data_IF_673683218191
#
_entry.id   IF_673683218191
#
_cell.length_a   1.000
_cell.length_b   1.000
_cell.length_c   1.000
_cell.angle_alpha   90.00
_cell.angle_beta   90.00
_cell.angle_gamma   90.00
#
_symmetry.space_group_name_H-M   'P 1'
#
loop_
_entity.id
_entity.type
_entity.pdbx_description
1 polymer ?
#
# COMPACT_ATOMS: atom_id res chain seq x y z
N UNK A 1 -17.86 71.01 -37.86
CA UNK A 1 -18.99 71.89 -37.37
C UNK A 1 -18.00 72.57 -35.87
N UNK A 2 -18.47 73.23 -35.72
CA UNK A 2 -17.71 74.47 -34.83
C UNK A 2 -17.52 74.39 -33.46
N UNK A 3 -16.56 74.44 -32.45
CA UNK A 3 -16.39 74.57 -31.06
C UNK A 3 -16.79 75.41 -30.45
N UNK A 4 -16.87 75.70 -29.27
CA UNK A 4 -16.94 76.98 -27.59
C UNK A 4 -17.15 76.47 -26.75
N UNK A 5 -16.81 76.94 -25.41
CA UNK A 5 -16.28 77.87 -24.79
C UNK A 5 -15.62 76.97 -23.74
N UNK A 6 -14.38 77.80 -22.82
CA UNK A 6 -14.17 77.89 -21.91
C UNK A 6 -14.75 79.30 -21.51
N UNK A 7 -14.97 79.16 -20.18
CA UNK A 7 -15.02 80.05 -19.25
C UNK A 7 -14.79 79.89 -18.00
N UNK A 8 -14.17 80.61 -17.70
CA UNK A 8 -13.20 81.10 -16.26
C UNK A 8 -13.84 81.98 -14.90
N UNK A 9 -14.13 81.10 -13.57
CA UNK A 9 -14.06 81.97 -12.86
C UNK A 9 -14.04 81.63 -11.72
N UNK A 10 -12.32 82.42 -11.27
CA UNK A 10 -11.45 82.21 -9.94
C UNK A 10 -12.78 83.38 -8.94
N UNK A 11 -12.80 82.35 -7.73
CA UNK A 11 -12.92 83.09 -6.38
C UNK A 11 -12.67 82.46 -5.51
N UNK A 12 -11.60 83.07 -4.56
CA UNK A 12 -10.82 82.60 -3.35
C UNK A 12 -11.28 82.75 -2.05
N UNK A 13 -10.72 82.29 -1.08
CA UNK A 13 -11.09 82.44 0.47
C UNK A 13 -12.46 81.79 0.73
N UNK A 14 -12.43 80.88 1.99
CA UNK A 14 -11.28 80.63 2.92
C UNK A 14 -11.67 79.15 3.98
N UNK A 15 -11.39 78.16 4.43
CA UNK A 15 -11.20 77.40 5.31
C UNK A 15 -12.79 76.92 5.75
N UNK A 16 -12.48 75.58 6.49
CA UNK A 16 -12.43 75.03 7.44
C UNK A 16 -12.51 73.33 7.61
N UNK A 17 -11.33 72.98 7.71
CA UNK A 17 -11.38 71.77 8.36
C UNK A 17 -12.01 70.74 9.29
N UNK A 18 -11.86 69.78 8.32
CA UNK A 18 -12.69 68.46 9.12
C UNK A 18 -11.88 67.14 9.31
N UNK A 19 -11.55 66.54 9.85
CA UNK A 19 -11.14 65.55 9.60
C UNK A 19 -11.15 64.19 9.81
N UNK A 20 -11.83 63.78 8.15
CA UNK A 20 -12.41 62.47 7.97
C UNK A 20 -11.51 61.25 8.55
N UNK A 21 -12.13 60.77 9.87
CA UNK A 21 -11.77 59.62 10.37
C UNK A 21 -11.56 58.29 9.12
N UNK A 22 -10.79 58.27 8.72
CA UNK A 22 -10.36 57.02 8.28
C UNK A 22 -11.03 55.60 8.95
N UNK A 23 -11.69 54.83 8.18
CA UNK A 23 -12.17 53.33 8.83
C UNK A 23 -10.92 52.35 9.34
N UNK A 24 -9.73 52.63 10.25
CA UNK A 24 -9.23 51.50 10.86
C UNK A 24 -9.32 49.89 9.91
N UNK A 25 -8.98 49.61 9.04
CA UNK A 25 -8.73 48.32 8.80
C UNK A 25 -8.25 47.72 9.62
N UNK A 26 -8.35 46.87 9.88
CA UNK A 26 -7.76 45.80 11.28
C UNK A 26 -6.24 45.25 10.66
N UNK A 27 -4.73 45.89 10.59
CA UNK A 27 -3.57 45.62 10.47
C UNK A 27 -3.42 44.84 11.12
N UNK A 28 -3.65 43.58 10.92
CA UNK A 28 -3.06 42.46 12.36
C UNK A 28 -1.45 41.72 11.83
N UNK A 29 -0.74 42.87 10.64
CA UNK A 29 0.92 42.45 10.41
C UNK A 29 0.73 43.91 10.45
N UNK A 30 2.13 44.00 11.45
CA UNK A 30 2.92 45.11 11.45
C UNK A 30 4.33 45.05 10.15
N UNK A 31 4.31 43.75 9.63
CA UNK A 31 5.11 43.94 8.33
C UNK A 31 4.74 44.48 7.12
N UNK A 32 5.25 45.50 7.22
CA UNK A 32 4.74 46.67 5.64
C UNK A 32 4.87 45.39 4.32
N UNK A 33 3.83 45.99 3.27
CA UNK A 33 3.56 45.14 2.31
C UNK A 33 4.94 45.95 1.56
N UNK A 34 5.82 44.38 1.18
CA UNK A 34 7.26 44.87 0.36
C UNK A 34 7.10 44.92 -0.91
N UNK A 35 6.89 46.22 -1.47
CA UNK A 35 6.29 46.50 -2.58
C UNK A 35 7.62 46.11 -3.62
N UNK A 36 8.89 45.35 -3.97
CA UNK A 36 9.27 44.46 -4.38
C UNK A 36 10.18 43.10 -4.27
N UNK A 37 9.81 42.57 -5.06
CA UNK A 37 10.22 41.26 -5.01
C UNK A 37 11.59 40.66 -4.57
N UNK A 38 11.38 39.39 -3.29
CA UNK A 38 12.95 39.60 -2.88
C UNK A 38 13.40 38.59 -3.57
N UNK A 39 15.28 38.89 -3.94
CA UNK A 39 16.24 37.80 -4.61
C UNK A 39 15.63 36.74 -5.05
N UNK A 40 15.53 35.92 -3.89
CA UNK A 40 14.94 34.69 -3.90
C UNK A 40 14.04 34.34 -4.02
N UNK A 41 13.10 35.03 -4.69
CA UNK A 41 11.19 35.06 -4.65
C UNK A 41 11.95 35.26 -6.61
N UNK A 42 12.76 35.74 -6.89
CA UNK A 42 13.68 36.49 -8.15
C UNK A 42 13.97 35.24 -9.28
N UNK A 43 14.74 34.74 -8.24
CA UNK A 43 15.47 33.23 -8.85
C UNK A 43 14.52 32.35 -8.84
N UNK A 44 13.88 31.96 -8.14
CA UNK A 44 13.06 31.14 -8.03
C UNK A 44 11.59 30.95 -9.30
N UNK A 45 11.08 32.37 -9.65
CA UNK A 45 10.18 32.88 -10.77
C UNK A 45 11.05 32.42 -12.09
N UNK A 46 12.38 33.07 -12.29
CA UNK A 46 13.16 32.42 -13.43
C UNK A 46 13.29 31.52 -13.92
N UNK A 47 13.43 29.82 -12.18
CA UNK A 47 13.27 28.97 -12.35
C UNK A 47 12.09 28.33 -13.45
N UNK A 48 11.02 28.74 -12.65
CA UNK A 48 9.68 28.15 -13.10
C UNK A 48 8.94 28.52 -14.38
N UNK A 49 9.79 29.45 -14.78
CA UNK A 49 9.68 29.97 -16.29
C UNK A 49 10.53 29.73 -16.76
N UNK A 50 11.69 29.16 -16.54
CA UNK A 50 12.53 28.16 -17.46
C UNK A 50 12.71 27.38 -18.39
N UNK A 51 13.03 26.76 -18.90
CA UNK A 51 12.72 25.47 -19.31
C UNK A 51 12.36 24.55 -18.34
N UNK A 52 13.27 23.90 -16.92
CA UNK A 52 12.75 22.95 -16.40
C UNK A 52 11.43 22.52 -15.66
N UNK A 53 11.34 24.22 -15.51
CA UNK A 53 9.89 24.50 -14.74
C UNK A 53 8.52 24.33 -15.38
N UNK A 54 8.67 24.87 -16.92
CA UNK A 54 7.67 25.16 -17.78
C UNK A 54 7.46 23.80 -17.80
N UNK A 55 8.05 22.67 -18.37
CA UNK A 55 8.11 21.08 -18.58
C UNK A 55 7.36 20.63 -17.42
N UNK A 56 7.29 21.15 -16.37
CA UNK A 56 6.83 20.04 -15.81
C UNK A 56 4.86 20.72 -15.24
N UNK A 57 4.74 21.74 -15.75
CA UNK A 57 3.47 22.95 -15.38
C UNK A 57 2.53 21.98 -16.08
N UNK A 58 2.38 21.34 -16.99
CA UNK A 58 1.42 20.07 -17.58
C UNK A 58 2.18 18.80 -17.61
N UNK A 59 1.27 17.92 -17.91
CA UNK A 59 1.50 16.45 -17.91
C UNK A 59 1.95 15.94 -18.67
N UNK A 60 3.01 15.50 -19.27
CA UNK A 60 3.62 15.00 -20.57
C UNK A 60 2.95 13.38 -21.10
N UNK A 61 1.97 12.77 -20.03
CA UNK A 61 2.01 11.53 -20.67
C UNK A 61 2.61 10.32 -20.24
N UNK A 62 3.57 10.82 -19.40
CA UNK A 62 4.90 9.70 -18.88
C UNK A 62 5.77 10.37 -17.83
N UNK A 63 5.97 9.60 -16.95
CA UNK A 63 6.46 10.08 -15.48
C UNK A 63 7.74 11.18 -16.05
N UNK A 64 7.36 12.32 -14.99
CA UNK A 64 8.02 13.84 -15.56
C UNK A 64 8.95 13.94 -14.38
N UNK A 65 9.87 13.52 -13.51
CA UNK A 65 10.39 13.46 -12.82
C UNK A 65 11.92 14.67 -12.68
N UNK A 66 12.22 15.57 -11.94
CA UNK A 66 13.36 15.78 -11.60
C UNK A 66 14.80 15.75 -11.70
N UNK A 67 14.20 14.44 -11.30
CA UNK A 67 15.75 13.33 -10.88
C UNK A 67 16.50 13.30 -12.45
N UNK A 68 17.64 12.69 -12.41
CA UNK A 68 18.24 12.22 -13.85
C UNK A 68 17.61 11.15 -14.55
N UNK A 69 16.81 10.56 -13.96
CA UNK A 69 16.00 9.37 -14.50
C UNK A 69 15.06 9.48 -14.58
N UNK A 70 14.43 8.48 -15.48
CA UNK A 70 13.10 8.43 -15.84
C UNK A 70 12.32 7.96 -14.64
N UNK A 71 12.72 7.74 -13.96
CA UNK A 71 12.28 7.04 -12.63
C UNK A 71 12.58 6.81 -11.28
N UNK A 72 13.22 8.31 -11.34
CA UNK A 72 13.74 8.91 -9.76
C UNK A 72 13.19 10.28 -10.03
N UNK A 73 12.62 10.39 -8.90
CA UNK A 73 11.70 11.36 -8.87
C UNK A 73 12.36 12.21 -8.22
N UNK A 74 13.23 11.54 -6.71
CA UNK A 74 14.44 12.73 -6.49
C UNK A 74 16.04 12.71 -6.52
N UNK A 75 16.52 14.12 -7.04
CA UNK A 75 17.85 13.62 -7.89
C UNK A 75 18.73 13.45 -6.66
N UNK A 76 18.53 13.53 -5.66
CA UNK A 76 19.73 13.30 -4.33
C UNK A 76 19.48 12.08 -3.94
N UNK A 77 18.08 10.84 -4.31
CA UNK A 77 18.26 10.19 -3.74
C UNK A 77 18.06 9.36 -4.65
N UNK A 78 18.99 7.87 -4.99
CA UNK A 78 19.19 7.39 -6.32
C UNK A 78 18.21 5.64 -6.30
N UNK A 79 17.90 5.76 -4.68
CA UNK A 79 17.48 4.50 -4.28
C UNK A 79 16.74 4.29 -4.23
N UNK A 80 15.33 5.71 -4.22
CA UNK A 80 14.16 5.24 -4.02
C UNK A 80 14.13 5.76 -5.77
N UNK A 81 13.06 4.42 -6.39
CA UNK A 81 12.66 4.68 -7.79
C UNK A 81 10.84 4.30 -7.76
N UNK A 82 10.58 5.21 -8.37
CA UNK A 82 9.03 5.48 -8.56
C UNK A 82 9.09 3.50 -10.32
N UNK A 83 8.12 3.15 -8.91
CA UNK A 83 8.18 1.21 -9.85
C UNK A 83 6.29 1.98 -9.98
N UNK A 84 6.60 0.88 -11.44
CA UNK A 84 5.25 0.71 -12.53
C UNK A 84 4.25 0.64 -11.64
N UNK A 85 2.99 1.00 -12.16
CA UNK A 85 1.72 0.50 -11.19
C UNK A 85 0.72 -0.27 -12.29
N UNK A 86 0.02 -0.92 -11.74
CA UNK A 86 -1.37 -2.07 -12.76
C UNK A 86 -1.98 -0.88 -13.34
N UNK A 87 -1.72 -1.35 -14.76
CA UNK A 87 -2.97 -0.47 -15.82
C UNK A 87 -4.43 -0.81 -15.18
N UNK A 88 -5.69 -0.40 -15.40
CA UNK A 88 -7.05 -0.13 -14.86
C UNK A 88 -7.32 -1.77 -15.78
N UNK A 89 -6.67 -1.65 -17.28
CA UNK A 89 -7.17 -3.34 -17.94
C UNK A 89 -6.75 -4.45 -16.90
N UNK A 90 -5.30 -4.28 -16.97
CA UNK A 90 -4.62 -5.80 -16.05
C UNK A 90 -5.21 -6.00 -14.37
N UNK A 91 -5.97 -4.43 -13.58
CA UNK A 91 -6.77 -4.96 -12.58
C UNK A 91 -8.31 -5.51 -13.07
N UNK A 92 -8.96 -4.95 -14.10
CA UNK A 92 -9.84 -6.18 -14.20
C UNK A 92 -9.62 -7.36 -14.97
N UNK A 93 -8.75 -8.06 -15.67
CA UNK A 93 -8.52 -9.18 -15.49
C UNK A 93 -8.22 -10.12 -14.79
N UNK A 94 -7.58 -9.41 -13.81
CA UNK A 94 -6.91 -10.07 -12.53
C UNK A 94 -8.43 -10.31 -11.61
N UNK A 95 -9.14 -9.36 -11.53
CA UNK A 95 -10.54 -9.54 -11.06
C UNK A 95 -11.81 -10.47 -11.82
N UNK A 96 -11.72 -10.70 -12.77
CA UNK A 96 -12.07 -11.74 -13.64
C UNK A 96 -11.30 -13.03 -13.79
N UNK A 97 -10.48 -13.21 -13.56
CA UNK A 97 -9.74 -14.17 -13.56
C UNK A 97 -10.49 -14.86 -11.82
N UNK A 98 -10.00 -14.41 -11.11
CA UNK A 98 -10.24 -15.14 -9.44
C UNK A 98 -11.72 -14.66 -9.54
N UNK A 99 -12.81 -13.89 -9.93
CA UNK A 99 -14.16 -13.72 -9.36
C UNK A 99 -14.68 -14.72 -10.72
N UNK A 100 -14.63 -14.80 -12.20
CA UNK A 100 -15.38 -15.41 -12.90
C UNK A 100 -15.00 -16.47 -13.59
N UNK A 101 -13.63 -16.48 -13.74
CA UNK A 101 -13.35 -17.96 -14.40
C UNK A 101 -12.62 -18.91 -12.98
N UNK A 102 -12.71 -18.20 -11.47
CA UNK A 102 -12.24 -19.12 -9.90
C UNK A 102 -11.31 -19.77 -9.99
N UNK A 103 -9.83 -19.01 -11.07
CA UNK A 103 -8.63 -19.22 -10.71
C UNK A 103 -8.01 -18.85 -9.23
N UNK A 104 -7.35 -19.68 -8.87
CA UNK A 104 -6.56 -18.82 -7.39
C UNK A 104 -5.68 -18.18 -7.58
N UNK A 105 -5.57 -17.55 -6.05
CA UNK A 105 -5.18 -16.58 -6.08
C UNK A 105 -3.52 -16.46 -6.24
N UNK A 106 -2.56 -17.66 -5.87
CA UNK A 106 -1.61 -18.13 -6.13
C UNK A 106 -1.23 -18.49 -7.44
N UNK A 107 -2.29 -18.84 -8.67
CA UNK A 107 -2.82 -19.21 -9.81
C UNK A 107 -1.96 -17.59 -10.31
N UNK A 108 -2.86 -17.18 -10.49
CA UNK A 108 -3.22 -15.82 -10.68
C UNK A 108 -2.23 -14.76 -10.50
N UNK A 109 -1.05 -14.47 -9.32
CA UNK A 109 -0.29 -14.32 -8.76
C UNK A 109 1.34 -14.64 -9.85
N UNK A 110 1.24 -16.31 -9.87
CA UNK A 110 2.58 -16.54 -10.39
C UNK A 110 2.39 -16.44 -12.24
N UNK A 111 1.22 -16.23 -12.90
CA UNK A 111 0.90 -16.08 -13.82
C UNK A 111 1.52 -14.97 -14.39
N UNK A 112 0.86 -13.65 -13.90
CA UNK A 112 1.27 -12.24 -13.95
C UNK A 112 2.36 -11.77 -13.12
N UNK A 113 2.99 -12.26 -12.38
CA UNK A 113 4.32 -11.90 -12.10
C UNK A 113 3.90 -10.77 -10.86
N UNK A 114 2.36 -11.38 -9.74
CA UNK A 114 2.16 -9.75 -9.15
C UNK A 114 1.92 -10.69 -7.25
N UNK A 115 2.42 -9.91 -6.23
CA UNK A 115 2.42 -10.58 -5.10
C UNK A 115 0.73 -10.91 -4.62
N UNK A 116 0.62 -12.06 -4.10
CA UNK A 116 -0.41 -12.63 -3.75
C UNK A 116 -1.23 -10.83 -2.68
N UNK A 117 -0.55 -10.44 -1.90
CA UNK A 117 -1.08 -9.56 -0.97
C UNK A 117 -1.59 -8.81 -2.08
N UNK A 118 -0.80 -8.06 -3.48
CA UNK A 118 -1.55 -6.80 -4.18
C UNK A 118 -2.78 -7.80 -4.78
N UNK A 119 -2.54 -8.77 -5.12
CA UNK A 119 -3.67 -9.40 -5.95
C UNK A 119 -5.06 -9.34 -5.38
N UNK A 120 -4.97 -9.69 -4.27
CA UNK A 120 -6.08 -9.59 -2.93
C UNK A 120 -6.52 -8.17 -2.73
N UNK A 121 -5.80 -7.22 -2.70
CA UNK A 121 -6.32 -5.49 -2.74
C UNK A 121 -6.80 -5.19 -4.13
N UNK A 122 -5.98 -5.69 -5.24
CA UNK A 122 -7.28 -5.17 -6.21
C UNK A 122 -8.15 -5.77 -6.31
N UNK A 123 -8.58 -6.97 -6.36
CA UNK A 123 -9.85 -7.81 -6.09
C UNK A 123 -10.94 -7.00 -5.07
N UNK A 124 -10.68 -6.68 -3.63
CA UNK A 124 -11.06 -5.94 -2.51
C UNK A 124 -11.23 -4.58 -3.58
N UNK A 125 -10.73 -3.73 -3.80
CA UNK A 125 -10.61 -2.35 -4.47
C UNK A 125 -11.56 -2.65 -6.11
N UNK A 126 -11.96 -3.79 -6.49
CA UNK A 126 -12.56 -3.59 -7.33
C UNK A 126 -14.42 -4.37 -7.14
N UNK A 127 -14.28 -5.17 -5.65
CA UNK A 127 -15.48 -4.97 -5.80
C UNK A 127 -16.06 -3.72 -4.87
N UNK A 128 -15.56 -2.83 -4.37
CA UNK A 128 -15.80 -1.16 -3.30
C UNK A 128 -16.28 -0.62 -5.11
N UNK A 129 -15.71 -0.56 -5.91
CA UNK A 129 -15.42 0.27 -7.36
C UNK A 129 -17.15 -0.38 -8.04
N UNK A 130 -17.73 -1.31 -7.81
CA UNK A 130 -18.65 -2.35 -8.54
C UNK A 130 -19.78 -2.25 -7.42
N UNK A 131 -19.82 -2.13 -6.14
CA UNK A 131 -20.69 -1.55 -5.35
C UNK A 131 -21.31 0.06 -5.57
N UNK A 132 -19.94 0.75 -5.82
CA UNK A 132 -20.46 2.45 -6.16
C UNK A 132 -20.89 2.02 -7.65
N UNK A 133 -20.80 1.69 -8.40
CA UNK A 133 -21.40 1.87 -9.69
C UNK A 133 -22.86 1.32 -9.78
N UNK A 134 -23.46 0.45 -9.00
CA UNK A 134 -24.05 -0.35 -8.17
C UNK A 134 -25.27 0.27 -7.26
N UNK A 135 -24.53 1.04 -6.32
CA UNK A 135 -25.22 2.36 -6.01
C UNK A 135 -25.38 3.99 -6.56
N UNK A 136 -24.98 3.41 -7.94
CA UNK A 136 -25.22 4.73 -8.95
C UNK A 136 -23.89 5.93 -8.25
N UNK A 137 -23.38 5.70 -7.77
CA UNK A 137 -22.38 6.70 -7.20
C UNK A 137 -21.35 7.41 -8.22
N UNK A 138 -21.00 8.51 -8.29
CA UNK A 138 -19.95 9.26 -9.55
C UNK A 138 -18.69 8.50 -9.36
N UNK A 139 -18.10 7.80 -10.15
CA UNK A 139 -16.10 7.70 -9.85
C UNK A 139 -15.60 9.04 -9.97
N UNK A 140 -14.75 9.24 -9.81
CA UNK A 140 -13.57 9.98 -10.08
C UNK A 140 -12.45 10.11 -10.85
N UNK A 141 -13.41 9.93 -12.45
CA UNK A 141 -12.56 8.72 -13.90
C UNK A 141 -11.73 10.16 -14.26
N UNK A 142 -12.19 11.22 -13.85
CA UNK A 142 -11.18 12.08 -14.95
C UNK A 142 -9.90 12.50 -14.00
N UNK A 143 -9.99 12.49 -12.90
CA UNK A 143 -8.89 12.46 -11.83
C UNK A 143 -8.17 11.41 -12.04
N UNK A 144 -8.86 9.73 -12.05
CA UNK A 144 -7.69 8.56 -12.01
C UNK A 144 -7.28 8.65 -13.81
N UNK A 145 -7.13 8.89 -14.86
CA UNK A 145 -7.26 9.01 -16.29
C UNK A 145 -5.72 9.63 -15.99
N UNK A 146 -6.07 10.81 -15.26
CA UNK A 146 -4.82 12.34 -15.27
C UNK A 146 -4.01 11.50 -14.49
N UNK A 147 -3.76 11.25 -13.38
CA UNK A 147 -3.01 10.59 -12.58
C UNK A 147 -2.11 9.15 -13.13
N UNK A 148 -2.83 8.35 -13.87
CA UNK A 148 -2.43 7.15 -14.30
C UNK A 148 -1.52 7.48 -16.11
N UNK A 149 -1.71 8.70 -15.86
CA UNK A 149 -0.42 9.11 -17.44
C UNK A 149 0.26 10.00 -16.48
N UNK A 150 0.84 10.47 -15.46
CA UNK A 150 1.52 10.47 -15.06
C UNK A 150 2.79 9.90 -14.29
N UNK A 151 2.17 8.35 -14.34
CA UNK A 151 2.51 7.41 -13.58
C UNK A 151 3.48 6.08 -14.45
N UNK A 152 4.10 5.22 -14.91
CA UNK A 152 4.62 4.22 -15.35
C UNK A 152 3.95 3.31 -15.52
N UNK A 153 3.33 2.28 -15.95
CA UNK A 153 2.65 1.40 -15.84
C UNK A 153 2.83 -0.07 -16.99
N UNK A 154 2.47 -1.03 -15.86
CA UNK A 154 2.12 -2.57 -16.69
C UNK A 154 1.18 -2.90 -17.03
N UNK A 155 1.65 -3.37 -18.45
CA UNK A 155 -0.05 -3.88 -19.07
C UNK A 155 0.62 -5.61 -19.54
N UNK A 156 -0.48 -6.16 -19.05
CA UNK A 156 -0.61 -7.19 -18.89
C UNK A 156 -1.13 -8.08 -20.06
N UNK A 157 -0.75 -8.63 -21.09
CA UNK A 157 -1.27 -9.31 -22.13
C UNK A 157 -1.41 -10.77 -21.91
N UNK A 158 -2.60 -11.88 -22.19
CA UNK A 158 -2.67 -12.87 -22.04
C UNK A 158 -1.66 -13.78 -23.14
N UNK A 159 -1.14 -14.96 -23.32
CA UNK A 159 -0.38 -15.50 -24.21
C UNK A 159 1.34 -14.72 -24.90
N UNK A 160 1.06 -13.43 -24.81
CA UNK A 160 1.98 -12.90 -24.75
C UNK A 160 3.27 -12.66 -23.63
N UNK A 161 4.92 -12.24 -24.71
CA UNK A 161 5.97 -11.99 -23.23
C UNK A 161 5.37 -10.52 -22.56
N UNK A 162 5.64 -11.16 -21.17
CA UNK A 162 5.08 -10.15 -20.53
C UNK A 162 6.24 -10.16 -19.29
N UNK A 163 6.66 -8.87 -19.06
CA UNK A 163 7.62 -8.61 -17.77
C UNK A 163 6.98 -8.96 -16.25
N UNK A 164 7.49 -9.99 -15.29
CA UNK A 164 7.08 -9.49 -14.30
C UNK A 164 6.52 -8.02 -13.06
N UNK A 165 5.52 -7.73 -12.93
CA UNK A 165 5.11 -6.58 -12.35
C UNK A 165 6.13 -6.00 -10.86
N UNK A 166 6.47 -7.16 -10.73
CA UNK A 166 7.33 -7.73 -9.02
C UNK A 166 7.60 -8.77 -8.62
N UNK A 167 8.64 -9.16 -7.67
CA UNK A 167 9.30 -10.11 -7.58
C UNK A 167 8.41 -10.56 -6.35
N UNK A 168 7.93 -11.74 -6.98
CA UNK A 168 6.65 -12.53 -6.16
C UNK A 168 7.41 -13.18 -5.38
N UNK A 169 8.84 -13.83 -5.52
CA UNK A 169 9.23 -14.22 -4.31
C UNK A 169 10.32 -13.69 -3.24
N UNK A 170 9.93 -12.74 -3.04
CA UNK A 170 10.87 -11.94 -1.81
C UNK A 170 10.47 -12.21 -0.70
N UNK A 171 11.61 -13.09 0.25
CA UNK A 171 11.35 -13.50 1.82
C UNK A 171 11.90 -12.41 2.87
N UNK A 172 11.40 -12.18 3.57
CA UNK A 172 11.20 -11.31 4.95
C UNK A 172 12.76 -11.58 5.41
N UNK A 173 13.87 -10.88 5.81
CA UNK A 173 14.98 -11.41 6.04
C UNK A 173 14.69 -11.54 7.77
N UNK A 174 14.63 -12.81 8.00
CA UNK A 174 14.34 -12.65 10.42
C UNK A 174 15.62 -12.88 10.83
N UNK A 175 15.82 -11.77 12.09
CA UNK A 175 16.28 -11.52 12.64
C UNK A 175 17.57 -12.53 13.10
N UNK A 176 17.46 -13.83 13.61
CA UNK A 176 18.12 -14.93 13.39
C UNK A 176 18.90 -15.49 12.19
N UNK A 177 18.78 -14.60 11.01
CA UNK A 177 19.26 -15.09 9.77
C UNK A 177 20.58 -14.11 9.82
N UNK A 178 20.27 -12.97 10.78
CA UNK A 178 21.06 -12.08 10.49
C UNK A 178 22.56 -12.07 11.16
N UNK A 179 22.66 -13.06 11.49
CA UNK A 179 24.17 -13.47 12.15
C UNK A 179 25.03 -14.11 11.04
N UNK A 180 26.59 -13.60 11.37
CA UNK A 180 27.10 -13.94 10.49
C UNK A 180 28.22 -15.65 11.09
N UNK A 181 27.92 -16.48 10.69
CA UNK A 181 28.26 -17.49 11.28
C UNK A 181 29.03 -18.47 10.36
N UNK A 182 30.15 -19.11 10.83
CA UNK A 182 31.41 -20.02 10.52
C UNK A 182 30.71 -21.39 10.90
N UNK A 183 30.56 -22.57 10.25
CA UNK A 183 29.77 -23.35 10.93
C UNK A 183 30.95 -24.65 10.68
N UNK A 184 32.12 -25.16 11.59
CA UNK A 184 33.02 -26.21 11.31
C UNK A 184 31.79 -27.44 10.95
N UNK A 185 32.27 -28.21 10.00
CA UNK A 185 31.45 -29.42 9.20
C UNK A 185 32.72 -30.21 9.22
N UNK A 186 32.55 -31.31 8.98
CA UNK A 186 33.27 -32.20 8.15
C UNK A 186 33.93 -32.07 6.46
N UNK A 187 34.90 -32.30 5.92
CA UNK A 187 35.17 -31.74 5.12
C UNK A 187 34.83 -32.62 3.59
N UNK A 188 33.82 -33.75 4.26
CA UNK A 188 33.03 -34.59 2.99
C UNK A 188 31.37 -34.35 3.16
N UNK A 189 30.97 -32.98 4.41
CA UNK A 189 29.95 -33.07 4.41
C UNK A 189 28.88 -31.93 2.83
N UNK A 190 27.99 -32.89 3.06
CA UNK A 190 27.16 -31.93 1.78
C UNK A 190 26.10 -31.05 2.75
N UNK A 191 26.74 -29.58 2.67
CA UNK A 191 25.76 -28.46 3.87
C UNK A 191 24.82 -28.15 2.64
N UNK A 192 23.41 -28.07 3.61
CA UNK A 192 21.97 -28.22 2.67
C UNK A 192 21.29 -26.89 3.13
N UNK A 193 20.39 -26.37 2.21
CA UNK A 193 19.75 -25.02 2.66
C UNK A 193 18.61 -25.22 4.55
N UNK A 194 18.51 -26.54 4.40
CA UNK A 194 17.94 -27.26 5.86
C UNK A 194 18.84 -27.20 6.96
N UNK A 195 20.31 -27.31 6.83
CA UNK A 195 21.22 -27.41 7.76
C UNK A 195 21.67 -26.25 7.70
N UNK A 196 21.52 -25.32 6.96
CA UNK A 196 21.95 -23.91 7.27
C UNK A 196 20.94 -23.11 8.14
N UNK A 197 19.67 -23.52 7.79
CA UNK A 197 18.42 -23.22 8.61
C UNK A 197 18.60 -23.29 10.13
N UNK A 198 18.84 -24.95 10.31
CA UNK A 198 18.86 -25.54 11.79
C UNK A 198 20.17 -24.66 12.04
N UNK A 199 20.95 -24.43 11.60
CA UNK A 199 22.69 -23.97 11.84
C UNK A 199 22.18 -22.15 12.89
N UNK A 200 21.42 -21.52 12.33
CA UNK A 200 20.55 -20.27 12.47
C UNK A 200 19.86 -20.61 14.18
N UNK A 201 19.11 -21.22 13.88
CA UNK A 201 18.00 -22.19 15.00
C UNK A 201 17.16 -23.35 14.53
N UNK A 202 16.39 -23.99 15.47
CA UNK A 202 16.53 -25.73 15.55
C UNK A 202 15.08 -25.02 14.60
N UNK A 203 14.33 -24.44 14.74
CA UNK A 203 12.48 -24.03 14.10
C UNK A 203 12.83 -23.39 13.41
N UNK A 204 13.96 -22.93 12.66
CA UNK A 204 13.71 -21.93 11.51
C UNK A 204 14.10 -22.98 10.35
N UNK A 205 12.78 -22.08 9.53
CA UNK A 205 12.32 -22.97 8.07
C UNK A 205 13.54 -22.45 7.21
N UNK A 206 13.65 -23.63 6.00
CA UNK A 206 14.60 -23.03 5.01
C UNK A 206 13.97 -21.91 4.12
N UNK A 207 14.88 -20.93 3.21
CA UNK A 207 14.17 -19.87 2.40
C UNK A 207 13.04 -20.72 1.65
N UNK A 208 13.25 -21.85 0.85
CA UNK A 208 12.40 -22.48 0.06
C UNK A 208 10.70 -22.80 0.70
N UNK A 209 10.51 -23.06 1.91
CA UNK A 209 9.51 -23.21 2.66
C UNK A 209 9.28 -21.80 3.13
N UNK A 210 9.90 -20.78 3.24
CA UNK A 210 9.84 -19.44 3.50
C UNK A 210 8.93 -18.72 2.19
N UNK A 211 9.47 -18.75 1.48
CA UNK A 211 8.88 -18.47 -0.15
C UNK A 211 6.91 -18.03 0.37
N UNK A 212 6.68 -17.45 -0.27
CA UNK A 212 5.07 -17.26 -0.52
C UNK A 212 4.47 -18.26 -1.30
N UNK A 213 5.24 -19.10 -2.68
CA UNK A 213 4.37 -20.29 -3.34
C UNK A 213 5.61 -20.69 -3.38
N UNK A 214 5.87 -21.71 -2.34
CA UNK A 214 6.97 -23.09 -2.63
C UNK A 214 6.33 -24.37 -3.56
N UNK A 215 5.40 -23.83 -4.08
CA UNK A 215 5.02 -25.30 -4.41
C UNK A 215 5.17 -25.03 -5.93
N UNK A 216 5.44 -23.66 -6.61
CA UNK A 216 6.34 -23.08 -7.40
C UNK A 216 7.95 -23.92 -7.56
N UNK A 217 8.82 -23.71 -6.47
CA UNK A 217 9.74 -24.29 -6.40
C UNK A 217 9.64 -25.77 -6.32
N UNK A 218 9.12 -26.65 -5.82
CA UNK A 218 8.47 -28.35 -6.06
C UNK A 218 8.04 -28.42 -7.50
N UNK A 219 6.96 -27.41 -8.18
CA UNK A 219 7.12 -27.95 -9.80
C UNK A 219 7.92 -27.77 -10.53
N UNK A 220 9.18 -26.95 -10.49
CA UNK A 220 10.38 -26.40 -10.76
C UNK A 220 11.59 -27.60 -10.45
N UNK A 221 11.56 -27.79 -9.82
CA UNK A 221 12.68 -29.54 -9.26
C UNK A 221 12.18 -30.51 -10.31
N UNK A 222 10.95 -30.84 -10.21
CA UNK A 222 10.63 -31.79 -10.73
C UNK A 222 10.71 -31.60 -12.26
N UNK A 223 10.37 -30.47 -12.87
CA UNK A 223 10.63 -30.61 -14.59
C UNK A 223 12.18 -30.57 -14.46
N UNK A 224 12.80 -30.22 -13.73
CA UNK A 224 14.49 -30.22 -13.91
C UNK A 224 14.64 -31.82 -13.42
N UNK A 225 14.14 -32.62 -12.83
CA UNK A 225 14.30 -34.01 -12.46
C UNK A 225 14.05 -34.58 -13.28
N UNK A 226 13.02 -34.58 -13.88
CA UNK A 226 12.13 -35.26 -15.05
C UNK A 226 13.21 -35.25 -16.70
N UNK A 227 13.84 -34.27 -16.64
CA UNK A 227 14.79 -33.94 -17.69
C UNK A 227 14.27 -33.84 -19.27
N UNK A 228 13.18 -33.18 -19.15
CA UNK A 228 12.19 -33.05 -20.39
C UNK A 228 10.99 -33.72 -20.59
N UNK A 229 11.63 -35.09 -19.73
CA UNK A 229 10.23 -35.89 -19.96
C UNK A 229 8.96 -35.92 -19.68
N UNK A 230 8.60 -34.44 -19.34
CA UNK A 230 7.64 -33.86 -18.70
C UNK A 230 7.40 -32.69 -18.97
N UNK A 231 6.40 -32.02 -20.00
CA UNK A 231 6.33 -30.77 -20.31
C UNK A 231 5.65 -29.70 -18.92
N UNK A 232 6.35 -28.50 -19.33
CA UNK A 232 6.43 -27.27 -17.87
C UNK A 232 4.81 -27.16 -18.51
N UNK A 233 4.28 -27.44 -19.62
CA UNK A 233 2.76 -26.67 -19.30
C UNK A 233 2.04 -27.79 -18.52
N UNK A 234 1.78 -28.89 -19.23
CA UNK A 234 1.26 -29.90 -18.26
C UNK A 234 1.54 -29.60 -16.69
N UNK A 235 2.74 -29.42 -16.33
CA UNK A 235 2.96 -28.98 -14.46
C UNK A 235 2.87 -27.69 -14.25
N UNK A 236 2.38 -27.36 -15.36
CA UNK A 236 1.66 -25.83 -14.70
C UNK A 236 -0.08 -25.76 -14.39
N UNK A 237 -0.78 -26.74 -15.33
CA UNK A 237 -1.87 -26.78 -15.26
C UNK A 237 -2.05 -28.20 -13.94
N UNK A 238 -1.72 -28.80 -13.70
CA UNK A 238 -1.83 -28.96 -12.64
C UNK A 238 -1.34 -28.82 -11.22
N UNK A 239 -0.55 -27.77 -11.11
CA UNK A 239 -0.21 -27.33 -9.99
C UNK A 239 -1.08 -25.86 -9.82
N UNK A 240 -1.90 -25.62 -10.83
CA UNK A 240 -2.83 -25.08 -10.99
C UNK A 240 -4.27 -25.24 -10.27
N UNK A 241 -4.23 -26.94 -10.15
CA UNK A 241 -5.65 -27.85 -9.89
C UNK A 241 -4.94 -28.18 -8.63
N UNK A 242 -3.96 -28.20 -8.22
CA UNK A 242 -3.41 -28.28 -6.90
C UNK A 242 -3.70 -26.59 -6.03
N UNK A 243 -3.57 -25.78 -6.31
CA UNK A 243 -3.38 -24.67 -5.29
C UNK A 243 -4.95 -24.49 -5.56
N UNK A 244 -5.87 -24.72 -6.44
CA UNK A 244 -7.50 -24.48 -6.10
C UNK A 244 -7.66 -25.36 -4.87
N UNK A 245 -7.31 -26.67 -5.14
CA UNK A 245 -7.67 -27.71 -3.90
C UNK A 245 -6.85 -27.48 -2.45
N UNK A 246 -5.98 -26.84 -2.58
CA UNK A 246 -5.41 -26.12 -1.19
C UNK A 246 -6.35 -25.01 -1.20
N UNK A 247 -6.68 -23.65 -1.76
CA UNK A 247 -7.30 -23.10 -1.24
C UNK A 247 -8.94 -23.06 -0.74
N UNK A 248 -9.41 -24.53 -1.37
CA UNK A 248 -10.82 -25.06 -0.72
C UNK A 248 -10.66 -25.40 0.53
N UNK A 249 -9.62 -26.42 0.51
CA UNK A 249 -9.31 -27.11 1.92
C UNK A 249 -8.89 -25.33 3.15
N UNK A 250 -8.12 -24.51 2.72
CA UNK A 250 -8.04 -23.42 3.36
C UNK A 250 -9.42 -22.68 3.94
N UNK A 251 -10.57 -22.57 2.92
CA UNK A 251 -11.60 -21.77 3.37
C UNK A 251 -12.71 -22.91 4.22
N UNK A 252 -12.36 -23.88 3.79
CA UNK A 252 -12.77 -24.86 4.49
C UNK A 252 -12.25 -24.95 6.15
N UNK A 253 -11.16 -24.74 6.33
CA UNK A 253 -10.69 -24.85 7.69
C UNK A 253 -11.01 -23.55 8.59
N UNK A 254 -10.94 -22.41 7.43
CA UNK A 254 -11.87 -21.01 7.77
C UNK A 254 -13.33 -21.15 8.04
N UNK A 255 -13.68 -21.89 7.91
CA UNK A 255 -15.23 -21.67 7.80
C UNK A 255 -15.72 -22.62 9.13
N UNK A 256 -14.58 -23.66 9.46
CA UNK A 256 -14.46 -24.51 10.72
C UNK A 256 -14.49 -23.69 12.16
N UNK A 257 -13.22 -22.95 12.05
CA UNK A 257 -12.89 -22.09 12.52
C UNK A 257 -14.34 -20.94 13.14
N UNK A 258 -14.51 -20.89 12.14
CA UNK A 258 -15.88 -19.53 12.93
C UNK A 258 -16.62 -20.27 13.45
N UNK A 259 -17.34 -21.05 12.59
CA UNK A 259 -18.41 -22.33 13.18
C UNK A 259 -17.90 -22.32 14.68
N UNK A 260 -16.61 -23.34 15.14
CA UNK A 260 -16.14 -23.03 16.47
C UNK A 260 -16.02 -22.04 17.38
N UNK A 261 -15.97 -20.74 17.07
CA UNK A 261 -16.02 -19.55 17.49
C UNK A 261 -17.91 -19.42 18.04
N UNK A 262 -18.12 -19.70 16.86
CA UNK A 262 -19.85 -19.10 16.92
C UNK A 262 -20.15 -20.46 17.83
N UNK A 263 -20.18 -21.31 18.03
CA UNK A 263 -20.61 -22.56 18.94
C UNK A 263 -19.99 -21.74 20.24
N UNK A 264 -18.86 -21.40 20.37
CA UNK A 264 -18.55 -20.96 21.79
C UNK A 264 -19.26 -19.51 22.39
N UNK A 265 -19.92 -18.80 21.21
CA UNK A 265 -20.57 -17.89 21.79
C UNK A 265 -22.09 -17.49 21.82
N UNK A 266 -22.46 -17.74 23.19
CA UNK A 266 -23.77 -17.94 23.19
C UNK A 266 -24.46 -16.67 22.77
N UNK A 267 -25.56 -16.49 21.88
CA UNK A 267 -26.31 -14.88 22.07
C UNK A 267 -27.55 -15.06 22.66
N UNK A 268 -27.67 -14.20 23.51
CA UNK A 268 -28.86 -13.93 24.05
C UNK A 268 -29.59 -11.93 24.00
N UNK A 269 -30.68 -12.60 22.80
CA UNK A 269 -31.41 -11.41 22.21
C UNK A 269 -32.43 -10.74 23.58
N UNK A 270 -32.44 -9.47 23.59
CA UNK A 270 -33.36 -8.73 24.55
C UNK A 270 -34.08 -7.64 23.65
N UNK A 271 -34.81 -6.86 24.59
CA UNK A 271 -35.66 -5.82 23.67
C UNK A 271 -34.40 -5.00 22.77
N UNK A 272 -33.40 -4.36 23.48
CA UNK A 272 -32.54 -3.56 23.27
C UNK A 272 -31.90 -3.81 22.85
N UNK A 273 -30.91 -5.27 23.32
CA UNK A 273 -29.52 -4.92 22.83
C UNK A 273 -29.41 -7.20 22.65
N UNK A 274 -28.31 -7.13 22.29
CA UNK A 274 -28.08 -8.84 22.16
C UNK A 274 -26.54 -9.26 23.04
N UNK A 275 -26.76 -10.05 23.67
CA UNK A 275 -25.54 -10.39 24.84
C UNK A 275 -25.37 -11.27 24.16
N UNK A 276 -23.63 -11.60 24.66
CA UNK A 276 -22.89 -12.40 23.38
C UNK A 276 -22.03 -12.73 24.48
N UNK A 277 -22.57 -14.18 25.17
CA UNK A 277 -21.45 -15.04 25.76
C UNK A 277 -20.62 -15.76 25.48
N UNK A 278 -19.31 -15.55 25.41
CA UNK A 278 -18.54 -16.11 25.06
C UNK A 278 -17.48 -17.05 26.15
N UNK A 279 -18.00 -18.56 25.97
CA UNK A 279 -17.00 -19.49 26.64
C UNK A 279 -15.17 -19.35 26.56
N UNK A 280 -15.01 -18.87 27.55
CA UNK A 280 -13.52 -19.41 28.09
C UNK A 280 -12.90 -19.82 28.81
N UNK A 281 -11.54 -20.30 28.70
CA UNK A 281 -11.04 -21.28 29.87
C UNK A 281 -10.55 -20.41 31.14
N UNK A 282 -11.11 -20.77 31.97
CA UNK A 282 -10.39 -19.60 33.25
C UNK A 282 -8.72 -20.66 33.52
N UNK A 283 -8.60 -21.64 33.16
CA UNK A 283 -6.88 -21.95 33.57
C UNK A 283 -6.52 -21.64 32.95
N UNK A 284 -6.21 -20.69 31.22
CA UNK A 284 -5.53 -19.82 30.82
C UNK A 284 -4.81 -19.14 31.20
N UNK A 285 -4.32 -19.00 32.58
CA UNK A 285 -3.70 -18.25 33.49
C UNK A 285 -1.66 -18.10 32.78
N UNK A 286 -1.75 -19.60 32.99
CA UNK A 286 -0.16 -19.92 33.10
C UNK A 286 0.17 -20.26 34.52
N UNK A 287 1.20 -20.90 34.82
CA UNK A 287 1.48 -21.31 36.17
C UNK A 287 1.71 -20.08 37.45
N UNK A 288 2.54 -19.14 36.66
CA UNK A 288 2.52 -17.83 37.61
C UNK A 288 1.40 -16.82 37.98
N UNK A 289 0.49 -17.24 36.79
CA UNK A 289 -0.89 -16.47 36.82
C UNK A 289 -0.41 -15.45 35.56
N UNK A 290 1.07 -15.36 34.83
CA UNK A 290 0.72 -14.37 33.91
C UNK A 290 1.17 -14.47 32.82
N UNK A 291 -0.38 -15.45 31.90
CA UNK A 291 -0.24 -15.54 30.58
C UNK A 291 -0.56 -14.47 29.83
N UNK A 292 -0.22 -14.36 28.59
CA UNK A 292 -0.59 -13.32 27.35
C UNK A 292 -1.63 -13.65 26.93
N UNK A 293 -2.07 -14.87 27.43
CA UNK A 293 -3.69 -15.33 26.60
C UNK A 293 -4.67 -15.21 28.07
N UNK A 294 -4.27 -14.77 29.07
CA UNK A 294 -5.00 -14.99 30.42
C UNK A 294 -6.31 -13.55 29.75
N UNK A 295 -7.58 -14.17 30.40
CA UNK A 295 -8.56 -13.36 30.25
C UNK A 295 -9.00 -12.16 31.25
N UNK A 296 -9.06 -11.31 31.01
CA UNK A 296 -9.11 -10.21 32.50
C UNK A 296 -9.11 -9.11 32.61
N UNK A 297 -8.92 -8.58 33.59
CA UNK A 297 -8.13 -7.32 33.90
C UNK A 297 -7.32 -7.42 35.32
N UNK A 298 -5.81 -7.58 34.66
CA UNK A 298 -4.96 -8.16 35.75
C UNK A 298 -4.50 -7.08 37.35
N UNK A 299 -4.61 -7.59 37.98
CA UNK A 299 -4.17 -7.17 39.50
C UNK A 299 -3.13 -6.59 39.46
N UNK A 300 -2.46 -6.03 40.96
CA UNK A 300 -0.88 -5.78 40.99
C UNK A 300 -0.44 -4.56 39.96
N UNK A 301 -1.11 -4.04 38.86
CA UNK A 301 -0.66 -3.40 37.70
C UNK A 301 -1.16 -1.86 37.56
N UNK A 302 -0.49 -0.56 37.86
CA UNK A 302 -0.94 0.82 38.17
C UNK A 302 -1.01 1.02 36.89
N UNK A 303 -2.25 2.31 36.70
CA UNK A 303 -1.92 2.85 35.36
C UNK A 303 -1.30 3.17 34.70
N UNK A 304 -1.10 2.89 33.27
CA UNK A 304 0.46 2.95 32.32
C UNK A 304 0.59 4.56 32.17
N UNK A 305 -0.67 5.64 32.32
CA UNK A 305 -0.96 6.81 31.48
C UNK A 305 -0.15 7.77 31.78
N UNK A 306 0.82 7.87 32.80
CA UNK A 306 1.81 8.54 32.67
C UNK A 306 3.29 7.97 31.82
N UNK A 307 2.90 7.15 31.65
CA UNK A 307 4.69 6.74 30.84
C UNK A 307 4.31 6.96 29.55
N UNK A 308 5.61 7.69 29.04
CA UNK A 308 5.90 8.50 28.06
C UNK A 308 5.71 7.13 26.63
N UNK A 309 5.02 7.68 25.52
CA UNK A 309 5.26 6.55 24.44
C UNK A 309 3.93 5.55 24.34
N UNK A 310 3.12 5.66 25.34
CA UNK A 310 1.84 4.93 26.01
C UNK A 310 0.97 5.18 24.51
N UNK A 311 0.73 3.83 23.65
CA UNK A 311 -0.38 4.21 22.76
C UNK A 311 -1.93 4.02 23.10
N UNK A 312 -2.39 5.10 23.11
CA UNK A 312 -3.94 5.46 23.52
C UNK A 312 -4.87 5.48 22.43
N UNK A 313 -4.67 5.37 21.46
CA UNK A 313 -5.35 4.96 20.10
C UNK A 313 -5.74 3.87 19.64
N UNK A 314 -6.67 3.19 18.94
CA UNK A 314 -7.26 2.52 18.61
C UNK A 314 -5.91 1.61 17.39
N UNK A 315 -5.47 0.36 17.75
CA UNK A 315 -4.22 -0.46 17.21
C UNK A 315 -5.01 -1.23 16.34
N UNK A 316 -5.95 -1.80 16.32
CA UNK A 316 -6.64 -2.56 15.15
C UNK A 316 -8.17 -1.96 14.87
N UNK A 317 -8.80 -1.84 13.84
CA UNK A 317 -9.97 -1.49 13.06
C UNK A 317 -10.19 -2.78 12.24
N UNK A 318 -11.16 -3.57 13.06
CA UNK A 318 -11.81 -4.91 12.56
C UNK A 318 -12.59 -5.00 11.45
#
# INVERSE_FOLDING_TARGET
MAPKLRTSSFSVLDAIARPTSSPAARTFTSTGCCEKMTKARYDMVQWLKGRDGSQLAEPAGRPNYIGPLEDQPFPNNPLFRSQSVLDDFTRELIWKKIMQRGESIKAVSAEIGVDVRRVAAVVRLKEVQRQWEAQGKRLATPYAKAVQKMLPKTVYVEGGENVPHEPINEIHVHKLTMQQLFVPVSESRQFTREDAAKAFHEKMLSADKRSQQPELIKMEREVLQSNGAVSREARLDEWKEEMQKQEVKIAEALAKKDAEEAKKTTKVKTDRFEFRFKEISADDVGVDGKSRQGTGWRYGVPHEDRKRGQVKIPTSVP
#
